data_IF_781411148462
#
_entry.id   IF_781411148462
#
_cell.length_a   1.000
_cell.length_b   1.000
_cell.length_c   1.000
_cell.angle_alpha   90.00
_cell.angle_beta   90.00
_cell.angle_gamma   90.00
#
_symmetry.space_group_name_H-M   'P 1'
#
loop_
_entity.id
_entity.type
_entity.pdbx_description
1 polymer ?
#
# COMPACT_ATOMS: atom_id res chain seq x y z
N UNK A 1 -2.86 -9.55 -6.65
CA UNK A 1 -1.33 -9.81 -5.28
C UNK A 1 -0.65 -8.49 -5.56
N UNK A 2 0.00 -7.62 -4.34
CA UNK A 2 0.52 -6.63 -4.46
C UNK A 2 2.24 -6.74 -4.53
N UNK A 3 3.19 -6.72 -5.40
CA UNK A 3 4.03 -6.71 -5.66
C UNK A 3 5.23 -5.75 -4.94
N UNK A 4 4.58 -4.10 -4.98
CA UNK A 4 5.17 -3.10 -4.32
C UNK A 4 3.82 -2.26 -3.86
N UNK A 5 4.15 -1.96 -2.25
CA UNK A 5 3.44 -0.81 -1.93
C UNK A 5 3.93 0.19 -1.26
N UNK A 6 3.35 1.47 -1.34
CA UNK A 6 4.06 2.68 -1.11
C UNK A 6 3.42 3.57 -0.22
N UNK A 7 3.51 3.81 0.82
CA UNK A 7 2.90 5.21 1.51
C UNK A 7 3.32 6.28 1.36
N UNK A 8 2.35 7.31 0.86
CA UNK A 8 2.68 8.76 0.52
C UNK A 8 1.76 9.93 1.53
N UNK A 9 3.16 10.47 2.06
CA UNK A 9 2.06 11.51 2.92
C UNK A 9 2.47 13.28 2.29
N UNK A 10 1.36 13.66 2.14
CA UNK A 10 1.33 14.59 1.71
C UNK A 10 0.61 15.76 2.53
N UNK A 11 1.94 16.90 2.57
CA UNK A 11 1.56 17.99 3.49
C UNK A 11 1.88 19.44 2.64
N UNK A 12 0.31 19.59 2.23
CA UNK A 12 0.11 21.33 1.54
C UNK A 12 0.63 21.94 2.39
N UNK A 13 0.65 22.39 3.64
CA UNK A 13 1.35 23.56 4.43
C UNK A 13 2.20 23.98 4.36
N UNK A 14 3.13 22.68 4.85
CA UNK A 14 4.61 22.31 4.98
C UNK A 14 5.08 22.50 3.57
N UNK A 15 4.57 22.09 2.44
CA UNK A 15 4.88 22.07 0.82
C UNK A 15 6.26 20.06 0.85
N UNK A 16 5.80 19.36 1.84
CA UNK A 16 6.35 17.80 2.10
C UNK A 16 5.63 17.14 1.44
N UNK A 17 6.33 16.70 0.97
CA UNK A 17 5.86 14.91 0.60
C UNK A 17 7.19 14.13 0.73
N UNK A 18 6.32 12.81 1.59
CA UNK A 18 6.88 11.72 2.33
C UNK A 18 6.41 10.46 1.39
N UNK A 19 7.62 9.60 1.11
CA UNK A 19 7.08 8.43 0.31
C UNK A 19 8.02 6.94 1.26
N UNK A 20 6.99 6.28 1.53
CA UNK A 20 7.33 5.11 2.67
C UNK A 20 7.17 4.25 1.58
N UNK A 21 8.40 2.94 1.12
CA UNK A 21 8.07 1.69 0.55
C UNK A 21 8.20 1.03 1.30
N UNK A 22 7.22 -0.23 1.91
CA UNK A 22 6.83 -0.53 2.78
C UNK A 22 7.70 -2.27 1.93
N UNK A 23 8.24 -3.19 2.23
CA UNK A 23 8.61 -4.86 1.28
C UNK A 23 7.46 -5.39 1.50
N UNK A 24 7.11 -6.35 0.64
CA UNK A 24 6.00 -7.58 0.51
C UNK A 24 6.09 -8.41 1.98
N UNK A 25 7.38 -8.54 2.11
CA UNK A 25 7.52 -9.74 3.42
C UNK A 25 7.87 -9.50 4.12
N UNK A 26 7.36 -8.23 4.84
CA UNK A 26 7.16 -7.46 5.97
C UNK A 26 6.03 -8.35 6.89
N UNK A 27 6.35 -8.34 8.34
CA UNK A 27 5.84 -9.24 8.95
C UNK A 27 5.07 -8.05 9.80
N UNK A 28 3.59 -8.50 9.92
CA UNK A 28 2.58 -7.87 9.82
C UNK A 28 1.51 -8.67 10.75
N UNK A 29 1.24 -8.18 11.71
CA UNK A 29 -0.37 -8.66 12.72
C UNK A 29 -1.51 -8.43 11.42
N UNK A 30 -1.90 -9.10 11.02
CA UNK A 30 -3.16 -9.26 10.65
C UNK A 30 -4.52 -9.59 11.79
N UNK A 31 -5.61 -8.64 12.52
CA UNK A 31 -6.62 -8.80 13.19
C UNK A 31 -7.66 -9.77 13.23
N UNK A 32 -7.91 -9.84 11.89
CA UNK A 32 -9.37 -11.16 11.56
C UNK A 32 -9.10 -12.22 11.52
N UNK A 33 -7.30 -12.66 11.19
CA UNK A 33 -6.83 -13.89 11.59
C UNK A 33 -6.24 -14.35 12.91
N UNK A 34 -5.95 -13.25 13.70
CA UNK A 34 -5.39 -12.94 14.96
C UNK A 34 -3.90 -13.53 15.16
N UNK A 35 -3.25 -13.45 14.01
CA UNK A 35 -1.73 -13.95 13.43
C UNK A 35 -1.01 -12.82 12.22
N UNK A 36 0.18 -13.45 12.77
CA UNK A 36 1.17 -12.58 11.75
C UNK A 36 1.39 -13.35 10.72
N UNK A 37 1.28 -12.19 9.73
CA UNK A 37 1.40 -13.24 8.23
C UNK A 37 2.58 -12.16 7.54
N UNK A 38 2.79 -11.72 6.35
CA UNK A 38 3.42 -11.58 5.28
C UNK A 38 2.62 -10.24 4.99
N UNK A 39 2.99 -9.05 4.81
CA UNK A 39 2.19 -8.00 4.23
C UNK A 39 1.31 -8.24 2.44
N UNK A 40 2.14 -8.65 1.95
CA UNK A 40 1.32 -9.28 0.87
C UNK A 40 0.38 -10.35 0.55
N UNK A 41 -0.02 -10.94 1.52
CA UNK A 41 -0.99 -11.95 1.93
C UNK A 41 -2.16 -11.00 2.37
N UNK A 42 -2.18 -9.79 2.81
CA UNK A 42 -3.16 -9.27 3.02
C UNK A 42 -4.23 -9.22 1.90
N UNK A 43 -3.44 -8.81 1.39
CA UNK A 43 -4.20 -8.52 -0.19
C UNK A 43 -4.82 -9.88 -1.10
N UNK A 44 -4.24 -11.03 -0.45
CA UNK A 44 -4.56 -12.54 -0.82
C UNK A 44 -6.04 -12.82 0.03
N UNK A 45 -5.91 -12.52 1.61
CA UNK A 45 -7.00 -12.83 2.16
C UNK A 45 -8.33 -11.87 2.11
N UNK A 46 -7.78 -10.88 2.19
CA UNK A 46 -8.99 -9.74 2.34
C UNK A 46 -8.79 -9.00 1.41
N UNK A 47 -8.09 -8.82 -0.25
CA UNK A 47 -8.21 -7.98 -0.74
C UNK A 47 -7.82 -6.53 -0.24
N UNK A 48 -8.23 -4.96 -0.93
CA UNK A 48 -7.81 -4.13 -1.11
C UNK A 48 -8.19 -3.61 0.50
N UNK A 49 -9.07 -3.98 1.11
CA UNK A 49 -9.45 -3.43 2.15
C UNK A 49 -8.73 -3.75 3.66
N UNK A 50 -8.78 -5.12 3.21
CA UNK A 50 -7.79 -5.88 4.58
C UNK A 50 -6.56 -5.45 4.73
N UNK A 51 -5.53 -5.29 3.02
CA UNK A 51 -4.26 -4.62 3.16
C UNK A 51 -4.26 -3.35 4.01
N UNK A 52 -5.45 -2.22 3.44
CA UNK A 52 -5.20 -0.47 3.88
C UNK A 52 -5.49 -1.29 5.46
N UNK A 53 -6.25 -1.77 6.06
CA UNK A 53 -6.92 -1.88 7.25
C UNK A 53 -5.25 -2.44 8.18
N UNK A 54 -4.45 -3.69 7.30
CA UNK A 54 -3.25 -3.83 8.31
C UNK A 54 -2.14 -3.11 7.97
N UNK A 55 -2.39 -2.44 7.11
CA UNK A 55 -1.20 -0.97 7.01
C UNK A 55 -1.43 -0.01 7.77
N UNK A 56 -2.59 0.01 7.71
CA UNK A 56 -3.03 1.47 9.06
C UNK A 56 -2.60 0.87 9.94
N UNK A 57 -3.23 -0.30 10.42
CA UNK A 57 -2.43 -0.96 11.80
C UNK A 57 -1.12 -0.87 11.66
N UNK A 58 -0.46 -1.41 10.94
CA UNK A 58 0.70 -1.34 11.20
C UNK A 58 1.93 -0.10 11.33
N UNK A 59 1.84 0.80 10.99
CA UNK A 59 2.09 2.11 10.78
C UNK A 59 1.48 3.06 12.21
N UNK A 60 0.49 2.52 12.64
CA UNK A 60 -0.91 3.47 12.98
C UNK A 60 -0.37 4.70 12.64
N UNK A 61 -1.31 5.08 11.56
CA UNK A 61 -1.76 6.40 11.04
C UNK A 61 -3.08 6.17 10.17
N UNK A 62 -3.52 6.77 9.71
CA UNK A 62 -4.98 6.39 8.89
C UNK A 62 -4.78 6.97 7.26
N UNK A 63 -4.94 6.21 6.41
CA UNK A 63 -5.25 6.00 4.93
C UNK A 63 -6.26 6.84 4.33
N UNK A 64 -6.14 7.62 3.97
CA UNK A 64 -7.26 8.14 3.42
C UNK A 64 -7.84 8.09 2.36
N UNK A 65 -6.67 7.68 1.39
CA UNK A 65 -6.80 7.67 0.09
C UNK A 65 -6.16 5.72 -0.42
N UNK A 66 -6.43 5.42 -2.10
CA UNK A 66 -5.38 4.36 -1.91
C UNK A 66 -5.79 4.31 -3.57
N UNK A 67 -4.22 4.21 -4.26
CA UNK A 67 -4.28 3.94 -5.64
C UNK A 67 -3.79 1.89 -6.07
N UNK A 68 -4.79 1.73 -7.06
CA UNK A 68 -4.19 0.09 -7.53
C UNK A 68 -3.96 0.39 -8.68
N UNK A 69 -2.89 -0.11 -8.90
CA UNK A 69 -2.48 -0.69 -10.35
C UNK A 69 -2.07 -1.69 -10.56
N UNK A 70 -2.58 -2.12 -12.04
CA UNK A 70 -1.70 -3.67 -12.37
C UNK A 70 -0.59 -3.23 -13.27
N UNK A 71 0.27 -4.37 -13.43
CA UNK A 71 1.14 -3.61 -14.46
C UNK A 71 1.18 -3.20 -16.16
N UNK A 72 -0.36 -3.62 -16.57
CA UNK A 72 -0.86 -2.98 -18.01
C UNK A 72 -0.78 -1.82 -17.48
N UNK A 73 -1.64 -1.46 -16.57
CA UNK A 73 -1.91 -0.23 -15.87
C UNK A 73 -0.71 0.78 -16.02
N UNK A 74 0.26 0.56 -15.19
CA UNK A 74 1.29 1.26 -14.80
C UNK A 74 1.96 1.41 -16.67
N UNK A 75 2.31 0.52 -17.37
CA UNK A 75 2.61 0.42 -18.77
C UNK A 75 1.66 1.58 -19.32
N UNK A 76 0.80 2.00 -19.61
CA UNK A 76 0.05 2.98 -19.93
C UNK A 76 -0.30 4.27 -19.79
N UNK A 77 -0.04 4.35 -18.04
CA UNK A 77 1.12 5.11 -17.38
C UNK A 77 2.19 6.04 -18.08
N UNK A 78 3.28 4.86 -18.05
CA UNK A 78 4.16 5.64 -18.41
C UNK A 78 4.10 5.70 -20.03
N UNK A 79 3.67 5.39 -20.85
CA UNK A 79 3.35 5.76 -22.38
C UNK A 79 2.25 6.36 -22.27
N UNK A 80 1.79 7.13 -21.51
CA UNK A 80 1.31 8.31 -21.91
C UNK A 80 1.52 9.67 -21.46
N UNK A 81 2.71 9.28 -20.35
CA UNK A 81 3.71 10.60 -20.10
C UNK A 81 4.90 10.79 -20.91
N UNK A 82 4.73 9.91 -22.41
CA UNK A 82 5.78 9.89 -23.51
C UNK A 82 7.21 9.04 -22.74
N UNK A 83 7.23 8.16 -22.30
CA UNK A 83 8.46 7.45 -21.48
C UNK A 83 9.22 8.20 -20.29
#
# INVERSE_FOLDING_TARGET
>A
RPDSMIVLTVNPETKTSTMVSIPRDTRVFMRSKNTNIKMNSAYTYEGIEGTVQTVEHFLNIPINYYIKVNMEGFKDIVDAIGG
#
